data_IF_192983645749
#
_entry.id   IF_192983645749
#
_cell.length_a   1.000
_cell.length_b   1.000
_cell.length_c   1.000
_cell.angle_alpha   90.00
_cell.angle_beta   90.00
_cell.angle_gamma   90.00
#
_symmetry.space_group_name_H-M   'P 1'
#
loop_
_entity.id
_entity.type
_entity.pdbx_description
1 polymer ?
#
# COMPACT_ATOMS: atom_id res chain seq x y z
N UNK A 1 5.43 -7.10 5.36
CA UNK A 1 4.99 -8.15 4.59
C UNK A 1 5.46 -8.27 2.95
N UNK A 2 5.79 -9.31 2.22
CA UNK A 2 6.12 -8.98 0.62
C UNK A 2 4.64 -9.19 0.10
N UNK A 3 4.43 -8.04 -0.61
CA UNK A 3 3.63 -7.69 -1.68
C UNK A 3 3.86 -6.94 -3.19
N UNK A 4 3.21 -6.83 -3.91
CA UNK A 4 3.13 -6.42 -5.05
C UNK A 4 2.39 -4.96 -5.12
N UNK A 5 2.88 -3.76 -5.10
CA UNK A 5 2.01 -2.66 -5.02
C UNK A 5 1.97 -2.35 -6.81
N UNK A 6 0.73 -2.52 -7.14
CA UNK A 6 0.26 -1.99 -8.92
C UNK A 6 -0.08 -0.32 -9.13
N UNK A 7 -1.24 -0.29 -8.35
CA UNK A 7 -1.09 1.29 -7.65
C UNK A 7 -1.01 1.93 -6.99
N UNK A 8 -0.88 3.27 -6.89
CA UNK A 8 -0.99 3.92 -5.70
C UNK A 8 -1.32 5.58 -5.99
N UNK A 9 -1.90 5.88 -5.01
CA UNK A 9 -2.65 7.39 -5.16
C UNK A 9 -2.83 8.54 -4.15
N UNK A 10 -3.10 9.55 -3.71
CA UNK A 10 -2.82 10.43 -2.66
C UNK A 10 -3.69 11.34 -3.06
N UNK A 11 -4.62 12.26 -2.13
CA UNK A 11 -4.68 13.57 -2.43
C UNK A 11 -5.09 14.20 -1.57
N UNK A 12 -5.69 15.16 -1.43
CA UNK A 12 -7.13 15.71 -0.37
C UNK A 12 -8.27 15.83 -0.97
N UNK A 13 -9.27 15.85 -0.01
CA UNK A 13 -10.67 15.57 -0.10
C UNK A 13 -10.88 17.42 -0.08
N UNK A 14 -12.12 17.90 -0.78
CA UNK A 14 -12.66 19.08 -0.77
C UNK A 14 -12.49 19.83 0.55
N UNK A 15 -12.30 19.27 1.91
CA UNK A 15 -12.64 19.81 2.98
C UNK A 15 -11.17 19.64 3.44
N UNK A 16 -10.52 19.34 2.41
CA UNK A 16 -8.63 19.34 3.05
C UNK A 16 -8.10 18.30 3.32
N UNK A 17 -9.16 17.44 4.17
CA UNK A 17 -8.67 16.01 4.84
C UNK A 17 -7.42 15.04 3.80
N UNK A 18 -6.72 14.57 4.38
CA UNK A 18 -5.74 14.29 3.41
C UNK A 18 -6.39 12.90 2.90
N UNK A 19 -5.94 11.62 1.87
CA UNK A 19 -6.55 10.52 1.62
C UNK A 19 -5.14 9.86 0.76
N UNK A 20 -4.73 8.52 1.16
CA UNK A 20 -4.13 7.77 -0.03
C UNK A 20 -4.39 6.47 0.25
N UNK A 21 -4.30 5.56 -0.86
CA UNK A 21 -4.68 4.31 -0.55
C UNK A 21 -3.79 3.55 -2.26
N UNK A 22 -3.64 2.52 -1.92
CA UNK A 22 -2.46 1.42 -2.81
C UNK A 22 -3.28 0.54 -3.61
N UNK A 23 -3.06 -0.44 -4.16
CA UNK A 23 -3.61 -1.27 -4.76
C UNK A 23 -2.35 -2.49 -4.57
N UNK A 24 -2.90 -3.81 -3.95
CA UNK A 24 -2.07 -4.53 -3.54
C UNK A 24 -2.80 -5.97 -4.12
N UNK A 25 -1.25 -6.63 -4.50
CA UNK A 25 -1.27 -8.17 -4.58
C UNK A 25 -0.27 -8.56 -4.16
N UNK A 26 -0.83 -9.62 -2.92
CA UNK A 26 -0.01 -10.81 -2.63
C UNK A 26 0.72 -11.67 -3.51
N UNK A 27 1.45 -12.54 -3.69
CA UNK A 27 1.79 -13.70 -4.32
C UNK A 27 1.49 -15.24 -3.85
N UNK A 28 1.40 -15.90 -4.83
CA UNK A 28 1.38 -17.50 -5.09
C UNK A 28 1.78 -17.77 -3.42
N UNK A 29 1.11 -18.26 -2.62
CA UNK A 29 1.05 -19.42 -1.22
C UNK A 29 0.86 -20.43 -1.68
N UNK A 30 1.71 -21.28 -1.36
CA UNK A 30 1.90 -22.52 -1.86
C UNK A 30 1.53 -23.16 -0.22
N UNK A 31 0.87 -22.63 0.68
CA UNK A 31 0.30 -23.24 1.70
C UNK A 31 -1.44 -23.05 1.75
N UNK A 32 -1.66 -24.43 1.63
CA UNK A 32 -3.33 -24.72 1.38
C UNK A 32 -4.23 -24.22 2.69
N UNK A 33 -3.89 -24.10 3.83
CA UNK A 33 -4.62 -23.49 5.19
C UNK A 33 -4.62 -22.31 4.85
N UNK A 34 -3.70 -21.47 3.52
CA UNK A 34 -4.04 -20.14 3.72
C UNK A 34 -4.84 -19.63 1.87
N UNK A 35 -6.30 -18.80 1.80
CA UNK A 35 -6.30 -18.68 0.75
C UNK A 35 -5.54 -17.37 0.59
N UNK A 36 -4.80 -17.11 -0.51
CA UNK A 36 -4.00 -16.56 -1.17
C UNK A 36 -4.73 -15.15 -1.19
N UNK A 37 -4.46 -13.85 -1.10
CA UNK A 37 -5.13 -12.48 -1.21
C UNK A 37 -5.19 -12.11 -2.66
N UNK A 38 -6.35 -12.28 -3.14
CA UNK A 38 -6.52 -11.06 -4.36
C UNK A 38 -5.95 -9.93 -4.14
N UNK A 39 -6.14 -9.11 -5.89
CA UNK A 39 -5.60 -7.79 -5.79
C UNK A 39 -7.24 -7.02 -4.65
N UNK A 40 -6.43 -6.21 -3.42
CA UNK A 40 -7.21 -5.80 -2.34
C UNK A 40 -6.62 -3.97 -2.33
N UNK A 41 -7.57 -3.29 -2.49
CA UNK A 41 -7.29 -2.10 -1.67
C UNK A 41 -6.80 -2.03 -0.28
N UNK A 42 -5.93 -0.94 -0.02
CA UNK A 42 -5.13 -0.69 0.78
C UNK A 42 -5.27 0.32 1.13
N UNK A 43 -5.14 0.98 2.81
CA UNK A 43 -5.08 2.63 2.76
C UNK A 43 -3.53 2.58 3.21
N UNK A 44 -3.09 4.11 2.77
CA UNK A 44 -1.78 4.46 3.28
C UNK A 44 -1.69 5.57 4.36
N UNK A 45 -0.92 5.56 5.00
CA UNK A 45 -0.15 6.69 6.03
C UNK A 45 -0.28 8.18 5.19
N UNK A 46 -1.11 9.03 5.65
CA UNK A 46 -1.28 10.03 5.41
C UNK A 46 -0.37 10.99 6.56
N UNK A 47 0.36 10.50 7.47
CA UNK A 47 0.89 11.63 7.72
C UNK A 47 1.98 12.32 7.13
N UNK A 48 2.99 13.53 7.88
CA UNK A 48 3.80 14.02 7.01
C UNK A 48 3.20 14.29 5.90
N UNK A 49 2.20 15.04 5.54
CA UNK A 49 1.79 15.11 4.04
C UNK A 49 1.90 13.98 3.08
N UNK A 50 1.12 13.14 3.22
CA UNK A 50 1.31 11.69 2.38
C UNK A 50 2.65 11.33 1.87
N UNK A 51 3.66 11.29 2.82
CA UNK A 51 5.18 11.15 2.53
C UNK A 51 4.79 9.39 1.75
N UNK A 52 4.34 8.90 2.60
CA UNK A 52 4.56 7.28 2.51
C UNK A 52 4.01 6.83 0.55
N UNK A 53 2.73 7.34 0.72
CA UNK A 53 2.00 7.62 -0.42
C UNK A 53 3.11 8.35 -1.58
N UNK A 54 3.44 9.43 -1.78
CA UNK A 54 4.46 10.32 -2.25
C UNK A 54 5.39 8.92 -3.05
N UNK A 55 6.20 8.46 -1.95
CA UNK A 55 7.11 7.76 -2.20
C UNK A 55 7.33 6.86 -3.06
N UNK A 56 5.57 6.15 -2.82
CA UNK A 56 5.15 4.78 -3.65
C UNK A 56 4.99 5.02 -4.88
N UNK A 57 3.88 6.11 -5.52
CA UNK A 57 4.19 6.72 -6.53
C UNK A 57 5.21 6.59 -7.14
N UNK A 58 6.01 7.90 -7.01
CA UNK A 58 7.57 8.23 -7.32
C UNK A 58 7.84 6.91 -7.87
N UNK A 59 8.36 5.70 -7.30
CA UNK A 59 8.63 4.50 -7.48
C UNK A 59 7.68 3.79 -8.22
N UNK A 60 6.51 4.09 -8.32
CA UNK A 60 5.44 3.15 -9.73
C UNK A 60 6.04 3.59 -10.90
N UNK A 61 6.15 5.50 -10.81
CA UNK A 61 6.46 6.05 -12.16
C UNK A 61 7.77 5.65 -12.87
N UNK A 62 8.73 6.01 -11.64
CA UNK A 62 10.17 5.43 -12.18
C UNK A 62 10.25 3.70 -12.54
N UNK A 63 9.85 3.06 -11.79
CA UNK A 63 9.89 1.47 -12.41
C UNK A 63 8.72 1.49 -13.61
N UNK A 64 7.61 2.39 -14.38
CA UNK A 64 6.63 2.14 -15.44
C UNK A 64 5.96 1.05 -14.86
N UNK A 65 6.01 0.35 -13.54
CA UNK A 65 5.53 -1.22 -13.43
C UNK A 65 5.40 -1.51 -12.39
N UNK A 66 4.48 -2.68 -11.89
CA UNK A 66 4.35 -2.91 -10.52
C UNK A 66 5.60 -2.55 -9.69
N UNK A 67 5.54 -2.61 -8.49
CA UNK A 67 6.78 -2.67 -7.56
C UNK A 67 6.88 -3.75 -6.28
N UNK A 68 7.73 -4.55 -6.27
CA UNK A 68 7.68 -5.97 -5.35
C UNK A 68 8.33 -4.69 -3.84
N UNK A 69 7.75 -4.68 -3.12
CA UNK A 69 7.75 -4.05 -1.39
C UNK A 69 8.07 -5.30 -0.28
N UNK A 70 8.97 -4.62 0.61
CA UNK A 70 8.38 -5.40 1.83
C UNK A 70 7.99 -4.18 2.97
N UNK A 71 6.32 -4.17 3.13
CA UNK A 71 5.67 -3.43 3.52
C UNK A 71 5.47 -3.54 5.16
N UNK A 72 5.53 -2.49 5.67
CA UNK A 72 4.94 -2.32 7.22
C UNK A 72 3.59 -2.28 7.36
N UNK A 73 2.87 -2.67 7.64
CA UNK A 73 1.51 -3.01 8.06
C UNK A 73 0.89 -2.70 9.28
N UNK A 74 0.17 -1.31 9.72
CA UNK A 74 -0.15 -1.17 10.87
C UNK A 74 -1.69 -1.40 10.78
N UNK A 75 -1.95 -1.32 12.33
CA UNK A 75 -4.12 -1.29 12.21
C UNK A 75 -3.90 0.10 13.08
N UNK A 76 -5.32 0.37 12.62
CA UNK A 76 -5.97 1.81 12.83
C UNK A 76 -7.45 1.39 12.64
N UNK A 77 -8.35 1.82 13.69
CA UNK A 77 -9.81 1.61 14.04
C UNK A 77 -10.62 3.31 13.06
N UNK A 78 -11.42 2.55 12.20
CA UNK A 78 -12.26 3.87 11.29
C UNK A 78 -13.42 2.97 11.48
N UNK A 79 -14.11 4.28 11.88
CA UNK A 79 -15.56 3.95 12.43
C UNK A 79 -16.42 2.78 12.92
N UNK A 80 -15.26 2.22 14.05
CA UNK A 80 -15.78 0.87 14.57
C UNK A 80 -14.81 -0.25 14.35
N UNK A 81 -14.24 -0.22 12.70
CA UNK A 81 -13.77 -1.30 11.91
C UNK A 81 -12.20 -1.24 12.08
N UNK A 82 -11.56 -2.79 12.15
CA UNK A 82 -10.16 -2.30 11.69
C UNK A 82 -9.72 -2.54 10.39
N UNK A 83 -9.06 -1.29 10.01
CA UNK A 83 -8.42 -1.29 8.78
C UNK A 83 -6.76 -1.05 8.54
N UNK A 84 -6.11 -2.21 8.29
CA UNK A 84 -4.87 -2.39 7.55
C UNK A 84 -4.70 -0.83 6.97
N UNK A 85 -3.46 -0.47 7.48
CA UNK A 85 -2.62 0.99 6.82
C UNK A 85 -1.00 0.36 6.51
N UNK A 86 -0.59 0.82 5.64
CA UNK A 86 0.74 0.86 4.66
C UNK A 86 1.15 1.73 5.65
N UNK A 87 2.11 1.89 6.24
CA UNK A 87 2.85 2.81 7.32
C UNK A 87 4.57 2.59 7.05
N UNK A 88 4.81 2.29 6.58
CA UNK A 88 6.19 2.41 5.85
C UNK A 88 6.60 1.04 4.52
N UNK A 89 7.43 1.13 3.45
CA UNK A 89 7.52 0.18 2.73
C UNK A 89 9.45 -0.17 2.77
N UNK A 90 9.49 -1.53 2.25
CA UNK A 90 11.10 -1.18 1.17
C UNK A 90 10.95 -1.57 0.00
N UNK A 91 11.88 -1.09 -0.86
CA UNK A 91 11.70 -2.02 -2.30
C UNK A 91 12.40 -2.66 -2.14
N UNK A 92 12.01 -3.92 -2.96
CA UNK A 92 12.70 -5.41 -2.90
C UNK A 92 13.19 -5.69 -4.07
N UNK A 93 13.97 -4.49 -4.51
CA UNK A 93 15.19 -4.60 -5.62
C UNK A 93 14.30 -4.21 -7.04
N UNK A 94 14.75 -3.65 -7.72
CA UNK A 94 14.27 -3.18 -9.68
C UNK A 94 14.71 -4.29 -9.93
N UNK A 95 14.00 -4.66 -11.19
CA UNK A 95 13.95 -6.05 -12.09
C UNK A 95 15.59 -5.44 -12.84
#
# INVERSE_FOLDING_TARGET
>A
MRTTINFAQYGSFDDGRPWANCQTCEDFRSDLQVAGAQVAKMSVDTANDNAVAKALVKALVEAQSPIAVDADIGMSVKKGQPVAILKSFQLLSKP
#
